data_IF_643601070813
#
_entry.id   IF_643601070813
#
_cell.length_a   1.000
_cell.length_b   1.000
_cell.length_c   1.000
_cell.angle_alpha   90.00
_cell.angle_beta   90.00
_cell.angle_gamma   90.00
#
_symmetry.space_group_name_H-M   'P 1'
#
loop_
_entity.id
_entity.type
_entity.pdbx_description
1 polymer ?
#
# COMPACT_ATOMS: atom_id res chain seq x y z
N UNK A 1 10.37 -41.60 15.89
CA UNK A 1 10.47 -40.05 16.66
C UNK A 1 10.55 -38.38 15.93
N UNK A 2 10.31 -38.19 14.92
CA UNK A 2 10.91 -37.44 14.19
C UNK A 2 10.13 -36.24 13.17
N UNK A 3 8.85 -37.14 12.95
CA UNK A 3 8.02 -36.19 11.87
C UNK A 3 7.07 -34.89 12.72
N UNK A 4 6.71 -35.25 13.97
CA UNK A 4 6.13 -34.19 14.88
C UNK A 4 6.20 -33.22 15.20
N UNK A 5 7.07 -32.51 15.46
CA UNK A 5 7.55 -31.18 16.11
C UNK A 5 7.80 -30.35 14.87
N UNK A 6 7.98 -31.08 13.90
CA UNK A 6 8.76 -29.88 12.39
C UNK A 6 6.72 -29.05 11.81
N UNK A 7 5.90 -30.34 12.05
CA UNK A 7 4.34 -30.16 11.76
C UNK A 7 3.65 -29.70 12.63
N UNK A 8 4.04 -29.51 14.18
CA UNK A 8 3.32 -29.17 15.00
C UNK A 8 3.90 -27.25 14.80
N UNK A 9 4.95 -26.96 14.72
CA UNK A 9 5.98 -25.87 14.42
C UNK A 9 5.14 -24.82 13.04
N UNK A 10 4.61 -25.85 11.92
CA UNK A 10 4.30 -25.41 10.74
C UNK A 10 2.84 -24.89 11.01
N UNK A 11 1.95 -26.17 12.07
CA UNK A 11 0.74 -25.84 12.54
C UNK A 11 0.34 -24.53 13.18
N UNK A 12 1.62 -23.76 13.90
CA UNK A 12 1.34 -22.22 14.37
C UNK A 12 1.06 -21.76 13.66
N UNK A 13 2.01 -21.23 12.54
CA UNK A 13 1.25 -20.46 11.28
C UNK A 13 0.62 -20.72 10.37
N UNK A 14 -0.12 -21.71 10.30
CA UNK A 14 -1.08 -22.10 9.26
C UNK A 14 -2.56 -22.51 9.72
N UNK A 15 -3.46 -21.56 9.14
CA UNK A 15 -5.41 -22.26 9.86
C UNK A 15 -5.78 -20.97 9.94
N UNK A 16 -5.98 -20.34 11.05
CA UNK A 16 -7.13 -19.11 11.69
C UNK A 16 -6.05 -17.57 11.31
N UNK A 17 -7.15 -16.48 10.81
CA UNK A 17 -6.54 -15.88 11.01
C UNK A 17 -5.42 -15.34 11.64
N UNK A 18 -5.95 -15.15 13.10
CA UNK A 18 -4.95 -14.95 14.38
C UNK A 18 -3.45 -15.92 13.87
N UNK A 19 -3.29 -17.17 13.39
CA UNK A 19 -2.44 -17.78 13.27
C UNK A 19 -1.66 -17.36 12.19
N UNK A 20 -2.12 -16.52 11.52
CA UNK A 20 -1.07 -16.08 10.05
C UNK A 20 -1.08 -14.88 10.27
N UNK A 21 -1.59 -14.03 11.49
CA UNK A 21 -1.30 -12.81 11.86
C UNK A 21 -0.07 -12.68 12.86
N UNK A 22 0.28 -14.07 13.33
CA UNK A 22 1.43 -14.41 14.59
C UNK A 22 2.75 -13.88 14.48
N UNK A 23 2.91 -14.28 12.93
CA UNK A 23 4.59 -14.40 11.61
C UNK A 23 4.64 -12.97 11.87
N UNK A 24 3.92 -11.74 10.91
CA UNK A 24 4.31 -10.34 11.39
C UNK A 24 4.10 -9.68 12.80
N UNK A 25 3.38 -10.12 13.60
CA UNK A 25 3.45 -9.26 14.79
C UNK A 25 4.92 -9.37 15.33
N UNK A 26 4.97 -11.02 15.51
CA UNK A 26 6.46 -11.64 15.94
C UNK A 26 7.38 -10.70 15.45
N UNK A 27 7.85 -10.50 14.09
CA UNK A 27 8.65 -9.51 13.52
C UNK A 27 8.46 -8.29 13.75
N UNK A 28 7.49 -7.37 13.99
CA UNK A 28 6.83 -6.23 14.07
C UNK A 28 8.01 -5.88 15.59
N UNK A 29 7.66 -7.14 16.91
CA UNK A 29 7.79 -7.18 18.08
C UNK A 29 9.58 -7.46 18.02
N UNK A 30 10.23 -8.21 17.08
CA UNK A 30 11.29 -8.13 17.12
C UNK A 30 12.29 -6.76 16.48
N UNK A 31 11.85 -6.33 15.67
CA UNK A 31 12.26 -5.14 14.97
C UNK A 31 12.27 -4.18 16.16
N UNK A 32 11.25 -4.26 16.67
CA UNK A 32 10.99 -2.87 17.84
C UNK A 32 11.64 -2.92 18.86
N UNK A 33 11.73 -4.52 19.59
CA UNK A 33 13.34 -4.48 20.42
C UNK A 33 14.75 -4.38 19.95
N UNK A 34 14.64 -4.02 18.67
CA UNK A 34 16.10 -4.21 18.21
C UNK A 34 16.51 -2.53 17.60
N UNK A 35 15.16 -2.17 17.32
CA UNK A 35 15.82 -0.05 17.46
C UNK A 35 15.20 0.29 18.08
N UNK A 36 14.81 -0.22 19.16
CA UNK A 36 14.57 1.02 20.41
C UNK A 36 12.86 1.70 20.24
N UNK A 37 12.40 2.34 20.90
CA UNK A 37 10.86 2.59 21.06
C UNK A 37 10.68 4.47 20.25
N UNK A 38 12.04 5.02 19.73
CA UNK A 38 12.06 6.34 19.32
C UNK A 38 11.91 5.89 17.33
N UNK A 39 12.61 5.16 17.05
CA UNK A 39 13.03 4.45 15.56
C UNK A 39 11.25 4.03 15.20
N UNK A 40 10.93 4.77 14.01
CA UNK A 40 9.72 4.75 13.35
C UNK A 40 9.71 3.24 12.60
N UNK A 41 9.00 2.26 12.83
CA UNK A 41 7.98 1.05 11.82
C UNK A 41 6.92 1.55 11.05
N UNK A 42 7.15 1.37 9.93
CA UNK A 42 6.17 1.60 8.80
C UNK A 42 6.33 -0.13 8.42
N UNK A 43 4.75 -0.46 8.37
CA UNK A 43 4.11 -2.06 8.11
C UNK A 43 3.57 -1.63 6.60
N UNK A 44 4.04 -2.10 5.68
CA UNK A 44 3.48 -2.68 4.08
C UNK A 44 2.64 -4.04 4.08
N UNK A 45 1.63 -3.49 3.70
CA UNK A 45 0.54 -4.43 2.99
C UNK A 45 -0.23 -4.87 1.95
N UNK A 46 -0.82 -5.50 1.51
CA UNK A 46 -1.37 -5.40 0.27
C UNK A 46 -2.90 -6.16 0.18
N UNK A 47 -3.78 -5.56 -0.35
CA UNK A 47 -5.20 -6.04 -0.62
C UNK A 47 -5.34 -7.11 -1.60
N UNK A 48 -4.48 -7.08 -2.66
CA UNK A 48 -4.26 -7.97 -3.83
C UNK A 48 -3.36 -8.52 -3.81
N UNK A 49 -3.19 -9.45 -4.52
CA UNK A 49 -2.02 -10.09 -5.35
C UNK A 49 -1.79 -10.29 -6.55
N UNK A 50 -0.41 -10.50 -7.05
CA UNK A 50 -0.15 -10.67 -8.74
C UNK A 50 -0.79 -11.30 -9.32
N UNK A 51 -1.02 -12.26 -8.79
CA UNK A 51 -2.01 -13.82 -9.45
C UNK A 51 -2.91 -13.43 -9.60
N UNK A 52 -3.46 -13.13 -8.35
CA UNK A 52 -5.12 -13.13 -8.63
C UNK A 52 -5.43 -11.16 -8.17
N UNK A 53 -5.87 -10.64 -8.89
CA UNK A 53 -6.59 -8.81 -8.67
C UNK A 53 -7.66 -8.68 -7.69
N UNK A 54 -8.37 -10.18 -7.70
CA UNK A 54 -9.75 -10.07 -6.75
C UNK A 54 -9.62 -10.90 -5.60
N UNK A 55 -8.70 -11.42 -5.16
CA UNK A 55 -7.82 -11.59 -3.70
C UNK A 55 -8.14 -9.78 -2.44
N UNK A 56 -8.50 -10.38 -2.06
CA UNK A 56 -8.97 -9.31 -1.11
C UNK A 56 -8.13 -9.80 0.62
N UNK A 57 -7.19 -8.79 1.23
CA UNK A 57 -6.47 -8.98 2.13
C UNK A 57 -7.99 -9.37 3.39
N UNK A 58 -9.16 -8.41 3.87
CA UNK A 58 -10.28 -8.65 4.18
C UNK A 58 -11.52 -7.98 3.64
N UNK A 59 -12.55 -8.63 3.73
CA UNK A 59 -13.48 -8.46 3.23
C UNK A 59 -14.61 -7.35 3.72
N UNK A 60 -14.36 -6.79 4.67
CA UNK A 60 -14.78 -5.95 5.48
C UNK A 60 -14.04 -4.88 6.71
N UNK A 61 -14.37 -3.33 6.84
CA UNK A 61 -13.77 -3.05 7.25
C UNK A 61 -13.54 -3.78 8.84
N UNK A 62 -14.37 -4.28 9.52
CA UNK A 62 -13.89 -4.96 10.70
C UNK A 62 -12.80 -6.03 10.84
N UNK A 63 -13.17 -6.88 9.75
CA UNK A 63 -11.84 -8.07 9.21
C UNK A 63 -10.60 -6.99 8.87
N UNK A 64 -10.53 -6.27 8.54
CA UNK A 64 -9.16 -5.24 8.34
C UNK A 64 -8.68 -4.71 9.62
N UNK A 65 -9.58 -4.57 10.55
CA UNK A 65 -9.41 -3.40 12.22
C UNK A 65 -8.45 -4.78 13.05
N UNK A 66 -9.36 -6.02 12.82
CA UNK A 66 -9.15 -7.64 13.23
C UNK A 66 -7.62 -7.90 12.64
N UNK A 67 -7.35 -7.91 11.52
CA UNK A 67 -5.83 -7.64 11.21
C UNK A 67 -4.67 -6.34 11.43
N UNK A 68 -5.13 -5.62 11.75
CA UNK A 68 -3.86 -4.69 11.96
C UNK A 68 -3.65 -3.87 13.35
N UNK A 69 -4.68 -4.17 14.01
CA UNK A 69 -5.23 -3.45 15.40
C UNK A 69 -3.76 -4.44 16.35
N UNK A 70 -3.35 -6.15 16.32
CA UNK A 70 -2.25 -6.47 16.21
C UNK A 70 -0.95 -5.93 16.08
N UNK A 71 -1.05 -5.28 15.10
CA UNK A 71 0.38 -4.73 14.84
C UNK A 71 0.40 -3.48 15.22
N UNK A 72 -0.37 -2.89 15.54
CA UNK A 72 -0.30 -1.77 15.99
C UNK A 72 0.25 -2.15 17.17
N UNK A 73 -0.35 -2.72 18.17
CA UNK A 73 0.14 -3.66 19.48
C UNK A 73 1.37 -3.80 19.33
N UNK A 74 2.18 -4.47 18.32
CA UNK A 74 3.00 -4.65 18.04
C UNK A 74 4.19 -3.40 18.01
N UNK A 75 3.65 -2.36 17.70
CA UNK A 75 4.43 -1.30 17.85
C UNK A 75 4.65 -0.67 16.28
N UNK A 76 4.20 -0.66 15.47
CA UNK A 76 3.68 -0.56 14.12
C UNK A 76 3.91 1.64 14.28
N UNK A 77 4.14 2.13 13.62
CA UNK A 77 3.96 3.65 13.80
C UNK A 77 2.58 4.20 12.31
N UNK A 78 3.63 3.96 11.31
CA UNK A 78 2.57 3.67 10.20
C UNK A 78 2.69 2.99 9.20
N UNK A 79 1.64 2.73 8.40
CA UNK A 79 0.89 1.83 7.50
C UNK A 79 1.07 2.31 6.54
N UNK A 80 1.71 1.70 5.36
CA UNK A 80 1.62 1.61 3.74
C UNK A 80 1.13 0.67 3.17
N UNK A 81 -0.13 0.56 3.04
CA UNK A 81 -1.16 0.08 2.43
C UNK A 81 -1.52 0.31 0.72
N UNK A 82 -0.66 -0.99 0.38
CA UNK A 82 -0.77 -1.00 -1.15
C UNK A 82 -1.60 -1.47 -1.94
N UNK A 83 -1.90 -0.41 -2.76
CA UNK A 83 -3.30 -0.73 -3.78
C UNK A 83 -2.14 -0.42 -5.46
N UNK A 84 -3.46 -1.31 -6.31
CA UNK A 84 -3.07 -0.91 -7.38
C UNK A 84 -3.66 0.88 -8.26
N UNK A 85 -4.25 1.46 -7.52
CA UNK A 85 -4.92 2.53 -7.74
C UNK A 85 -4.97 3.11 -6.46
N UNK A 86 -4.65 4.36 -6.13
CA UNK A 86 -4.95 5.18 -4.90
C UNK A 86 -6.67 5.68 -4.83
N UNK A 87 -7.57 5.57 -5.98
CA UNK A 87 -8.10 6.14 -5.56
C UNK A 87 -9.59 4.93 -5.87
N UNK A 88 -9.32 4.13 -5.93
CA UNK A 88 -10.25 2.61 -5.82
C UNK A 88 -11.02 2.54 -4.14
N UNK A 89 -12.27 2.14 -4.05
CA UNK A 89 -12.35 2.29 -2.88
C UNK A 89 -12.33 0.95 -2.22
N UNK A 90 -11.92 0.67 -0.96
CA UNK A 90 -11.74 -0.52 -0.56
C UNK A 90 -12.64 -1.31 -0.22
N UNK A 91 -14.25 -0.89 0.10
CA UNK A 91 -15.25 -1.50 0.29
C UNK A 91 -16.40 -1.17 -0.31
N UNK A 92 -16.28 -0.99 -1.71
CA UNK A 92 -17.62 -0.37 -2.72
C UNK A 92 -18.71 -0.57 -2.13
N UNK A 93 -19.18 -1.58 -1.85
CA UNK A 93 -20.74 -2.05 -0.93
C UNK A 93 -21.47 -1.31 -0.07
N UNK A 94 -20.12 -0.69 0.91
CA UNK A 94 -20.80 -0.09 1.68
C UNK A 94 -21.25 1.45 1.16
N UNK A 95 -22.31 1.69 2.00
CA UNK A 95 -23.72 3.19 1.26
C UNK A 95 -22.61 4.59 1.51
N UNK A 96 -22.94 5.63 0.87
CA UNK A 96 -22.45 6.95 0.92
C UNK A 96 -20.80 7.08 1.35
N UNK A 97 -20.16 8.00 2.04
CA UNK A 97 -18.79 8.28 2.18
C UNK A 97 -17.97 7.42 2.52
N UNK A 98 -18.39 6.04 2.98
CA UNK A 98 -17.35 4.42 3.55
C UNK A 98 -17.49 3.81 2.22
N UNK A 99 -18.71 3.73 1.56
CA UNK A 99 -17.98 3.11 -0.25
C UNK A 99 -17.54 3.86 -0.59
N UNK A 100 -16.81 4.89 -0.68
CA UNK A 100 -15.92 5.86 -1.42
C UNK A 100 -14.41 5.83 -0.81
N UNK A 101 -14.40 5.62 0.28
CA UNK A 101 -12.49 5.63 1.45
C UNK A 101 -11.97 4.37 0.69
N UNK A 102 -10.72 5.34 0.46
CA UNK A 102 -9.88 4.56 -0.31
C UNK A 102 -9.50 3.20 0.95
N UNK A 103 -8.32 2.20 0.44
CA UNK A 103 -7.84 1.44 1.74
C UNK A 103 -6.92 2.59 2.52
N UNK A 104 -5.96 3.44 2.12
CA UNK A 104 -5.35 4.23 2.92
C UNK A 104 -6.56 5.00 3.79
N UNK A 105 -7.72 5.82 3.49
CA UNK A 105 -8.28 6.22 3.77
C UNK A 105 -9.17 5.44 5.33
N UNK A 106 -9.71 4.11 5.20
CA UNK A 106 -9.71 3.31 6.27
C UNK A 106 -8.73 2.54 6.46
N UNK A 107 -7.52 2.03 6.03
CA UNK A 107 -6.29 2.28 7.24
C UNK A 107 -6.22 3.00 8.54
N UNK A 108 -6.39 4.65 7.41
CA UNK A 108 -5.95 5.45 8.95
C UNK A 108 -6.70 5.70 10.30
N UNK A 109 -8.43 5.55 8.88
CA UNK A 109 -9.97 5.69 10.25
C UNK A 109 -9.51 4.40 11.24
N UNK A 110 -9.31 3.21 11.11
CA UNK A 110 -9.19 2.11 11.93
C UNK A 110 -8.34 2.18 12.46
N UNK A 111 -7.01 2.33 12.40
CA UNK A 111 -5.62 2.43 12.99
C UNK A 111 -5.61 3.88 14.12
N UNK A 112 -6.11 5.13 13.48
CA UNK A 112 -5.40 6.15 14.10
C UNK A 112 -4.18 6.69 13.94
N UNK A 113 -3.30 5.73 12.91
CA UNK A 113 -2.08 5.72 12.40
C UNK A 113 -2.22 6.45 10.99
N UNK A 114 -0.68 7.64 11.39
CA UNK A 114 -0.84 7.69 9.76
C UNK A 114 -0.39 6.65 8.62
N UNK A 115 -0.94 7.17 7.35
CA UNK A 115 -0.86 6.44 6.53
C UNK A 115 -0.07 6.50 4.78
N UNK A 116 0.98 6.00 4.42
CA UNK A 116 1.32 5.99 2.94
C UNK A 116 0.20 5.60 1.80
N UNK A 117 -0.13 6.32 0.86
CA UNK A 117 -1.14 6.01 0.30
C UNK A 117 -0.27 5.67 -1.19
N UNK A 118 -0.56 4.85 -1.80
CA UNK A 118 0.36 4.52 -3.26
C UNK A 118 -0.37 3.94 -4.32
N UNK A 119 -0.36 3.72 -5.68
CA UNK A 119 -0.85 3.43 -7.07
C UNK A 119 -1.28 4.77 -7.89
N UNK A 120 -1.08 3.94 -9.00
CA UNK A 120 -0.73 5.21 -10.42
C UNK A 120 -0.90 6.38 -9.84
N UNK A 121 0.16 7.14 -9.10
CA UNK A 121 0.39 8.49 -9.37
C UNK A 121 0.92 8.87 -10.31
N UNK A 122 0.09 10.34 -11.13
CA UNK A 122 0.58 10.88 -12.04
C UNK A 122 0.30 10.10 -13.69
N UNK A 123 0.02 9.03 -13.20
CA UNK A 123 0.23 7.59 -14.56
C UNK A 123 -1.27 7.17 -14.53
N UNK A 124 -1.55 7.22 -15.82
CA UNK A 124 -2.74 6.12 -16.06
C UNK A 124 -2.77 4.68 -15.50
N UNK A 125 -3.21 3.87 -15.82
CA UNK A 125 -3.22 2.36 -15.41
C UNK A 125 -3.58 1.97 -16.61
N UNK A 126 -2.21 1.25 -16.59
CA UNK A 126 -2.45 0.17 -18.02
C UNK A 126 -2.09 -1.34 -17.28
N UNK A 127 -2.70 -2.10 -17.74
CA UNK A 127 -2.34 -3.87 -16.97
C UNK A 127 -2.62 -4.94 -18.35
N UNK A 128 -1.37 -5.18 -19.06
CA UNK A 128 -0.78 -6.09 -19.88
C UNK A 128 0.88 -6.32 -19.67
N UNK A 129 0.71 -7.51 -18.70
CA UNK A 129 2.27 -7.57 -17.94
C UNK A 129 3.34 -7.87 -19.27
N UNK A 130 2.69 -8.28 -20.47
CA UNK A 130 3.50 -8.58 -21.37
C UNK A 130 3.81 -8.00 -22.49
N UNK A 131 3.69 -6.90 -22.66
CA UNK A 131 4.14 -6.01 -23.40
C UNK A 131 4.84 -4.43 -23.11
N UNK A 132 5.70 -3.91 -23.79
CA UNK A 132 6.35 -2.84 -23.46
C UNK A 132 5.52 -1.71 -23.65
N UNK A 133 4.55 -1.18 -23.12
CA UNK A 133 4.09 0.58 -23.97
C UNK A 133 4.49 1.65 -23.01
N UNK A 134 4.15 3.00 -23.75
CA UNK A 134 3.93 4.32 -22.81
C UNK A 134 2.68 3.81 -22.08
N UNK A 135 3.27 4.13 -20.90
CA UNK A 135 1.52 4.76 -19.90
C UNK A 135 1.86 6.74 -19.65
N UNK A 136 0.17 6.80 -20.15
CA UNK A 136 0.56 8.44 -20.39
C UNK A 136 0.27 8.88 -18.77
N UNK A 137 0.39 9.98 -18.83
CA UNK A 137 0.13 11.18 -17.82
C UNK A 137 -1.01 10.67 -17.39
N UNK A 138 -1.17 10.44 -16.40
CA UNK A 138 -2.31 10.67 -15.33
C UNK A 138 -2.72 12.21 -14.64
N UNK A 139 -4.02 12.73 -14.22
CA UNK A 139 -4.14 14.05 -13.53
C UNK A 139 -4.11 13.79 -11.75
N UNK A 140 -4.03 14.59 -10.94
CA UNK A 140 -3.50 14.18 -9.56
C UNK A 140 -4.81 14.94 -8.77
N UNK A 141 -5.86 15.19 -9.46
CA UNK A 141 -6.43 16.22 -8.59
C UNK A 141 -7.68 15.12 -7.83
N UNK A 142 -7.72 13.73 -8.10
CA UNK A 142 -8.03 12.59 -6.79
C UNK A 142 -6.86 12.31 -5.24
N UNK A 143 -5.27 12.34 -6.03
CA UNK A 143 -4.40 13.12 -4.86
C UNK A 143 -4.87 13.91 -4.09
N UNK A 144 -4.99 15.01 -4.83
CA UNK A 144 -5.69 15.83 -3.91
C UNK A 144 -6.44 16.38 -3.25
N UNK A 145 -7.33 15.73 -3.81
CA UNK A 145 -8.93 15.77 -2.56
C UNK A 145 -8.81 14.58 -1.89
N UNK A 146 -8.42 13.43 -2.18
CA UNK A 146 -7.77 12.72 -0.54
C UNK A 146 -6.92 12.88 0.23
N UNK A 147 -6.09 13.97 -0.40
CA UNK A 147 -5.41 14.66 1.21
C UNK A 147 -6.00 15.50 1.61
N UNK A 148 -7.07 16.33 1.05
CA UNK A 148 -8.10 17.64 1.89
C UNK A 148 -8.92 16.63 2.56
N UNK A 149 -9.23 15.29 2.21
CA UNK A 149 -10.13 14.59 2.50
C UNK A 149 -9.40 14.03 4.18
N UNK A 150 -8.11 13.65 4.32
CA UNK A 150 -7.33 13.72 5.27
C UNK A 150 -7.38 11.90 5.39
N UNK A 151 -7.51 11.60 3.97
CA UNK A 151 -6.98 9.69 3.47
C UNK A 151 -6.03 9.36 3.98
N UNK A 152 -5.32 10.04 3.64
CA UNK A 152 -3.43 9.75 3.91
C UNK A 152 -2.51 11.10 4.38
N UNK A 153 -1.64 10.47 4.80
CA UNK A 153 -0.28 11.99 5.40
C UNK A 153 0.76 11.70 4.33
N UNK A 154 1.18 10.84 3.80
CA UNK A 154 1.81 10.63 2.23
C UNK A 154 1.83 10.05 1.74
N UNK A 155 1.98 10.23 -0.27
CA UNK A 155 1.97 9.53 -1.04
C UNK A 155 3.44 8.91 -1.69
N UNK A 156 3.22 7.88 -1.77
CA UNK A 156 4.24 6.94 -2.68
C UNK A 156 4.25 7.47 -4.35
N UNK A 157 5.41 7.76 -4.71
CA UNK A 157 5.16 7.94 -6.15
C UNK A 157 6.79 6.74 -6.39
N UNK A 158 6.16 6.36 -7.56
CA UNK A 158 7.58 4.89 -8.02
C UNK A 158 7.30 5.24 -9.42
N UNK A 159 7.07 5.08 -10.60
CA UNK A 159 7.06 5.03 -12.16
C UNK A 159 7.19 6.32 -12.71
N UNK A 160 6.66 7.61 -11.79
CA UNK A 160 6.75 8.49 -12.43
C UNK A 160 7.79 9.40 -12.34
N UNK A 161 8.36 9.33 -10.85
CA UNK A 161 9.93 9.59 -10.73
C UNK A 161 10.81 8.74 -11.26
N UNK A 162 11.00 7.63 -11.88
CA UNK A 162 11.51 6.56 -12.43
C UNK A 162 11.76 7.11 -13.91
N UNK A 163 10.59 7.95 -14.33
CA UNK A 163 10.71 8.52 -15.80
C UNK A 163 11.67 9.79 -15.68
N UNK A 164 11.04 10.31 -14.82
CA UNK A 164 11.03 11.95 -14.28
C UNK A 164 11.68 12.31 -12.84
N UNK A 165 12.79 12.52 -12.55
CA UNK A 165 13.45 12.48 -10.98
C UNK A 165 12.69 13.66 -10.67
N UNK A 166 12.43 14.89 -11.74
CA UNK A 166 12.07 16.43 -11.71
C UNK A 166 10.32 16.16 -11.54
N UNK A 167 9.22 15.35 -11.49
CA UNK A 167 8.02 15.25 -11.86
C UNK A 167 7.58 16.28 -10.87
N UNK A 168 8.11 15.82 -9.18
CA UNK A 168 7.59 16.59 -8.02
C UNK A 168 7.32 18.12 -8.16
N UNK A 169 8.85 18.20 -8.80
CA UNK A 169 9.14 19.70 -8.86
C UNK A 169 8.44 20.65 -9.65
N UNK A 170 8.30 19.86 -11.44
CA UNK A 170 7.12 19.98 -12.03
C UNK A 170 5.78 20.54 -11.60
N UNK A 171 5.10 19.21 -10.82
CA UNK A 171 3.85 19.39 -10.18
C UNK A 171 3.83 20.60 -9.45
N UNK A 172 5.30 20.81 -8.27
CA UNK A 172 4.52 22.00 -7.74
C UNK A 172 4.78 23.27 -9.13
N UNK A 173 5.57 23.49 -9.53
CA UNK A 173 5.83 25.15 -10.38
C UNK A 173 4.35 24.73 -11.46
N UNK A 174 3.37 24.33 -11.43
CA UNK A 174 2.76 23.87 -12.42
C UNK A 174 2.71 23.81 -13.83
N UNK A 175 4.03 22.83 -14.10
CA UNK A 175 5.15 22.63 -15.24
C UNK A 175 4.53 20.57 -15.57
N UNK A 176 3.42 20.04 -14.95
CA UNK A 176 2.63 19.15 -14.94
C UNK A 176 2.79 18.84 -16.65
N UNK A 177 2.51 19.25 -16.95
CA UNK A 177 2.25 19.37 -18.55
C UNK A 177 3.48 18.97 -19.61
N UNK A 178 5.14 19.17 -19.12
CA UNK A 178 5.98 18.49 -19.60
C UNK A 178 6.36 17.19 -19.14
N UNK A 179 5.59 16.48 -18.84
CA UNK A 179 5.77 14.91 -17.73
C UNK A 179 4.89 14.34 -19.05
N UNK A 180 5.54 13.38 -19.60
CA UNK A 180 5.45 12.57 -20.74
C UNK A 180 5.11 11.02 -20.62
N UNK A 181 4.77 10.40 -19.32
CA UNK A 181 4.45 9.56 -18.83
C UNK A 181 6.02 8.27 -18.35
N UNK A 182 5.69 7.22 -18.61
CA UNK A 182 6.39 6.14 -18.39
C UNK A 182 6.52 5.21 -19.59
N UNK A 183 7.75 4.64 -19.78
CA UNK A 183 8.01 3.85 -20.63
C UNK A 183 9.36 3.17 -19.80
N UNK A 184 9.47 1.57 -19.77
CA UNK A 184 10.34 0.86 -19.01
C UNK A 184 11.42 1.08 -19.66
N UNK A 185 11.59 0.87 -21.33
CA UNK A 185 12.98 0.66 -21.88
C UNK A 185 13.82 2.03 -21.51
N UNK A 186 12.67 3.37 -21.79
CA UNK A 186 13.63 4.57 -21.68
C UNK A 186 13.43 4.77 -20.45
N UNK A 187 12.94 4.20 -19.01
CA UNK A 187 13.21 4.63 -17.48
C UNK A 187 14.27 3.97 -17.45
N UNK A 188 14.76 2.81 -17.86
CA UNK A 188 15.52 1.69 -17.69
C UNK A 188 17.06 2.69 -18.01
N UNK A 189 17.24 2.98 -19.09
CA UNK A 189 18.02 3.35 -19.84
C UNK A 189 18.72 4.45 -19.46
N UNK A 190 18.15 5.28 -18.74
CA UNK A 190 19.07 6.54 -18.11
C UNK A 190 19.44 6.78 -16.88
N UNK A 191 19.39 4.91 -16.26
CA UNK A 191 19.64 4.61 -14.40
C UNK A 191 20.83 4.04 -14.94
N UNK A 192 21.32 3.80 -16.49
CA UNK A 192 23.04 2.97 -16.22
C UNK A 192 23.72 3.88 -17.77
#
# INVERSE_FOLDING_TARGET
MGADQRSRRRLRWLGSAAQRLRFPVEVVRAVRAAVGPDFPILYRFSQWKQADYTATLADSPAELEGLLAPLVDAGVDVFHPSTRRHYVPAFPELAGADGELSLAGWTKRLTGLPAVAVGSVGLQTEFKPSEVRDIEPAPVEAVLRQFADNEFDVIAVGRALLSDPEWVNKLRSGRQGEFVGFNIGKALSALY
#
